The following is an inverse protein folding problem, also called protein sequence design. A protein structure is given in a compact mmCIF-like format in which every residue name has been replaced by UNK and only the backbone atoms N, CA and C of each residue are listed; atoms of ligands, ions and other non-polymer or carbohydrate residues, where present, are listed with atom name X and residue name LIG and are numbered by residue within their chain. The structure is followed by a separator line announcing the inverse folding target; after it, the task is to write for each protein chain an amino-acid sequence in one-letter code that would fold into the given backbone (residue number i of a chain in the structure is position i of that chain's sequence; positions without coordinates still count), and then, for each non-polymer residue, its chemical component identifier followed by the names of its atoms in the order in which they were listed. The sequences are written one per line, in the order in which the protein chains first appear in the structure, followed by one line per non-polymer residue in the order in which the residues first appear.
data_IF_615190153509
#
_entry.id   IF_615190153509
#
_cell.length_a   1.000
_cell.length_b   1.000
_cell.length_c   1.000
_cell.angle_alpha   90.00
_cell.angle_beta   90.00
_cell.angle_gamma   90.00
#
_symmetry.space_group_name_H-M   'P 1'
#
loop_
_entity.id
_entity.type
_entity.pdbx_description
1 polymer ?
#
# COMPACT_ATOMS: atom_id res chain seq x y z
N UNK A 1 -22.91 20.34 -57.53
CA UNK A 1 -22.59 18.53 -56.98
C UNK A 1 -21.77 19.03 -55.73
N UNK A 2 -20.41 19.66 -56.54
CA UNK A 2 -19.05 19.78 -55.30
C UNK A 2 -19.84 20.03 -54.02
N UNK A 3 -20.62 21.06 -53.57
CA UNK A 3 -21.17 21.56 -52.03
C UNK A 3 -21.71 20.85 -51.09
N UNK A 4 -22.34 19.73 -51.93
CA UNK A 4 -22.98 18.59 -50.74
C UNK A 4 -21.33 17.18 -50.55
N UNK A 5 -20.52 17.22 -51.06
CA UNK A 5 -19.29 16.17 -50.59
C UNK A 5 -18.61 17.24 -49.81
N UNK A 6 -18.51 18.31 -49.79
CA UNK A 6 -17.87 19.32 -48.60
C UNK A 6 -18.28 19.02 -47.33
N UNK A 7 -19.98 19.56 -47.71
CA UNK A 7 -20.55 19.35 -46.40
C UNK A 7 -20.86 17.90 -45.82
N UNK A 8 -21.07 17.27 -46.53
CA UNK A 8 -20.62 16.02 -46.21
C UNK A 8 -19.22 14.96 -45.17
N UNK A 9 -18.08 15.68 -45.93
CA UNK A 9 -17.21 15.45 -45.28
C UNK A 9 -16.73 16.26 -43.94
N UNK A 10 -17.59 17.49 -43.86
CA UNK A 10 -17.10 18.17 -42.61
C UNK A 10 -17.96 17.39 -41.56
N UNK A 11 -19.34 17.16 -41.68
CA UNK A 11 -19.91 16.77 -41.35
C UNK A 11 -19.57 14.68 -40.44
N UNK A 12 -19.08 14.04 -41.39
CA UNK A 12 -18.16 12.85 -41.25
C UNK A 12 -17.06 13.29 -40.09
N UNK A 13 -15.99 14.23 -40.22
CA UNK A 13 -15.02 14.65 -39.33
C UNK A 13 -15.82 15.02 -38.13
N UNK A 14 -16.51 15.80 -38.30
CA UNK A 14 -17.49 16.62 -37.18
C UNK A 14 -17.64 14.99 -36.14
N UNK A 15 -18.77 14.09 -36.55
CA UNK A 15 -19.26 12.93 -35.93
C UNK A 15 -18.08 12.28 -35.91
N UNK A 16 -16.68 12.35 -36.36
CA UNK A 16 -15.50 11.55 -35.83
C UNK A 16 -14.89 11.91 -34.54
N UNK A 17 -14.72 13.49 -34.47
CA UNK A 17 -14.43 14.07 -33.08
C UNK A 17 -14.99 14.26 -32.10
N UNK A 18 -16.35 13.80 -32.48
CA UNK A 18 -17.45 13.86 -31.27
C UNK A 18 -17.07 12.39 -30.58
N UNK A 19 -16.73 11.79 -31.26
CA UNK A 19 -17.24 10.02 -31.07
C UNK A 19 -15.91 9.65 -30.51
N UNK A 20 -14.72 10.48 -30.31
CA UNK A 20 -13.27 10.21 -30.03
C UNK A 20 -13.51 10.85 -28.76
N UNK A 21 -13.86 11.91 -28.59
CA UNK A 21 -14.11 12.64 -27.48
C UNK A 21 -15.23 11.89 -26.39
N UNK A 22 -16.17 11.55 -26.93
CA UNK A 22 -17.13 10.78 -25.94
C UNK A 22 -16.24 9.55 -25.39
N UNK A 23 -15.63 9.05 -26.44
CA UNK A 23 -14.90 7.68 -25.83
C UNK A 23 -13.50 7.78 -25.09
N UNK A 24 -13.10 8.60 -25.04
CA UNK A 24 -11.95 9.40 -24.35
C UNK A 24 -12.62 9.59 -22.76
N UNK A 25 -13.84 10.58 -23.06
CA UNK A 25 -14.65 10.67 -21.63
C UNK A 25 -14.79 9.12 -20.92
N UNK A 26 -15.55 8.58 -21.35
CA UNK A 26 -15.94 7.16 -20.98
C UNK A 26 -14.52 6.83 -20.40
N UNK A 27 -13.59 6.68 -21.32
CA UNK A 27 -12.55 5.87 -20.89
C UNK A 27 -12.39 6.45 -19.31
N UNK A 28 -12.00 7.61 -19.73
CA UNK A 28 -11.02 8.35 -18.13
C UNK A 28 -12.31 8.72 -17.24
N UNK A 29 -13.74 8.69 -17.05
CA UNK A 29 -14.88 7.96 -16.34
C UNK A 29 -14.48 6.84 -15.76
N UNK A 30 -14.44 5.43 -16.48
CA UNK A 30 -14.26 4.44 -15.86
C UNK A 30 -13.00 4.25 -15.31
N UNK A 31 -12.29 4.48 -15.85
CA UNK A 31 -10.51 4.55 -14.66
C UNK A 31 -11.01 5.29 -13.38
N UNK A 32 -11.56 6.42 -13.40
CA UNK A 32 -12.05 7.23 -11.71
C UNK A 32 -12.75 6.33 -11.42
N UNK A 33 -13.59 5.69 -11.62
CA UNK A 33 -14.77 4.91 -11.25
C UNK A 33 -14.07 3.55 -10.70
N UNK A 34 -12.97 3.32 -11.61
CA UNK A 34 -12.00 1.98 -10.82
C UNK A 34 -11.80 2.06 -9.91
N UNK A 35 -10.77 3.51 -8.98
CA UNK A 35 -10.06 3.92 -8.33
C UNK A 35 -10.92 4.50 -7.14
N UNK A 36 -12.07 4.81 -7.64
CA UNK A 36 -13.08 5.17 -6.23
C UNK A 36 -13.08 3.82 -5.70
N UNK A 37 -13.71 2.60 -6.66
CA UNK A 37 -14.24 1.76 -5.77
C UNK A 37 -13.14 0.68 -4.67
N UNK A 38 -11.68 0.53 -5.74
CA UNK A 38 -10.54 0.17 -4.86
C UNK A 38 -9.93 1.07 -3.51
N UNK A 39 -10.62 2.14 -3.31
CA UNK A 39 -10.31 3.33 -2.59
C UNK A 39 -11.14 3.01 -1.58
N UNK A 40 -12.49 2.74 -1.85
CA UNK A 40 -13.82 2.39 -0.46
C UNK A 40 -12.91 1.02 0.24
N UNK A 41 -12.93 0.32 -1.03
CA UNK A 41 -12.54 -1.16 -0.11
C UNK A 41 -10.89 -1.17 0.87
N UNK A 42 -10.61 -0.54 0.41
CA UNK A 42 -8.91 0.14 1.20
C UNK A 42 -9.41 0.49 2.25
N UNK A 43 -10.44 1.78 2.38
CA UNK A 43 -10.78 2.83 3.49
C UNK A 43 -11.63 1.48 4.60
N UNK A 44 -12.59 0.82 4.14
CA UNK A 44 -13.35 0.23 4.83
C UNK A 44 -12.24 -1.13 5.35
N UNK A 45 -11.47 -1.09 5.04
CA UNK A 45 -10.83 -2.71 5.47
C UNK A 45 -9.64 -1.65 6.45
N UNK A 46 -9.32 -0.59 6.35
CA UNK A 46 -8.23 0.10 7.08
C UNK A 46 -9.37 0.55 8.77
N UNK A 47 -10.51 0.96 8.09
CA UNK A 47 -11.41 0.89 9.24
C UNK A 47 -11.63 -0.37 10.12
N UNK A 48 -12.04 -1.18 9.88
CA UNK A 48 -12.19 -2.77 10.35
C UNK A 48 -10.63 -2.93 11.43
N UNK A 49 -9.52 -2.77 10.06
CA UNK A 49 -8.18 -3.07 11.01
C UNK A 49 -7.90 -1.81 12.76
N UNK A 50 -8.38 -0.71 12.44
CA UNK A 50 -8.60 0.34 13.15
C UNK A 50 -9.35 0.35 14.45
N UNK A 51 -10.62 -0.68 14.17
CA UNK A 51 -11.81 -1.31 14.65
C UNK A 51 -11.04 -2.01 16.23
N UNK A 52 -10.64 -3.30 15.21
CA UNK A 52 -10.16 -4.37 15.77
C UNK A 52 -9.16 -4.17 17.01
N UNK A 53 -8.02 -3.08 15.98
CA UNK A 53 -6.93 -2.57 17.07
C UNK A 53 -7.48 -1.88 18.36
N UNK A 54 -8.56 -0.89 17.87
CA UNK A 54 -9.07 -0.09 19.48
C UNK A 54 -9.49 -1.51 20.76
N UNK A 55 -10.25 -2.52 20.29
CA UNK A 55 -11.03 -3.25 20.51
C UNK A 55 -9.95 -4.30 21.24
N UNK A 56 -8.46 -4.99 20.60
CA UNK A 56 -7.45 -5.38 21.25
C UNK A 56 -6.62 -4.20 22.74
N UNK A 57 -6.56 -3.03 22.42
CA UNK A 57 -6.24 -1.86 23.25
C UNK A 57 -7.09 -1.97 24.12
N UNK A 58 -8.44 -2.26 24.55
CA UNK A 58 -9.05 -2.25 25.60
C UNK A 58 -9.10 -3.42 26.26
N UNK A 59 -9.52 -4.29 25.59
CA UNK A 59 -9.14 -5.43 26.25
C UNK A 59 -7.49 -6.12 27.06
N UNK A 60 -6.64 -5.15 25.94
CA UNK A 60 -4.95 -5.07 27.09
C UNK A 60 -5.46 -4.00 28.07
N UNK A 61 -5.77 -3.05 28.34
CA UNK A 61 -6.32 -1.97 29.32
C UNK A 61 -7.11 -2.70 30.41
N UNK A 62 -7.88 -3.84 30.28
CA UNK A 62 -8.55 -4.42 30.66
C UNK A 62 -7.94 -5.36 31.84
N UNK A 63 -6.44 -6.42 31.00
CA UNK A 63 -5.77 -7.29 31.29
C UNK A 63 -5.44 -6.61 32.26
N UNK A 64 -4.80 -5.64 31.77
CA UNK A 64 -3.30 -4.88 32.50
C UNK A 64 -4.18 -4.57 34.06
N UNK A 65 -5.08 -3.55 33.85
CA UNK A 65 -6.38 -3.24 35.29
C UNK A 65 -6.34 -4.56 36.36
N UNK A 66 -7.01 -5.28 35.60
CA UNK A 66 -6.99 -6.69 36.18
C UNK A 66 -5.47 -7.52 36.66
N UNK A 67 -4.32 -7.45 36.65
CA UNK A 67 -3.10 -7.63 37.04
C UNK A 67 -2.25 -6.93 37.32
N UNK A 68 -2.51 -5.76 37.91
CA UNK A 68 -2.10 -4.67 38.57
C UNK A 68 -0.90 -4.66 39.38
N UNK A 69 -0.44 -5.76 39.29
CA UNK A 69 1.69 -6.22 40.57
C UNK A 69 2.40 -6.37 39.68
N UNK A 70 2.63 -7.17 38.32
CA UNK A 70 3.46 -8.08 37.71
C UNK A 70 3.34 -7.46 36.40
N UNK A 71 4.84 -6.41 36.64
CA UNK A 71 5.80 -6.43 35.48
C UNK A 71 5.18 -6.43 34.07
N UNK A 72 5.39 -6.12 33.05
CA UNK A 72 4.64 -5.56 31.74
C UNK A 72 5.00 -7.09 30.89
N UNK A 73 4.69 -8.40 30.61
CA UNK A 73 5.57 -8.98 29.47
C UNK A 73 5.69 -8.38 28.40
N UNK A 74 6.94 -8.06 27.87
CA UNK A 74 7.12 -7.69 27.14
C UNK A 74 6.78 -8.32 25.76
N UNK A 75 6.11 -7.32 24.93
CA UNK A 75 5.00 -8.07 23.79
C UNK A 75 6.08 -8.80 22.85
N UNK A 76 5.45 -10.32 22.94
CA UNK A 76 6.06 -11.03 21.64
C UNK A 76 6.68 -10.03 20.27
N UNK A 77 7.86 -9.84 20.27
CA UNK A 77 8.56 -9.16 19.26
C UNK A 77 8.14 -10.26 18.16
N UNK A 78 6.91 -9.95 17.36
CA UNK A 78 6.59 -10.68 16.51
C UNK A 78 7.34 -9.78 14.84
N UNK A 79 8.29 -10.64 14.82
CA UNK A 79 9.21 -10.36 14.37
C UNK A 79 9.05 -9.93 13.11
N UNK A 80 9.77 -8.52 13.02
CA UNK A 80 10.05 -7.44 11.55
C UNK A 80 8.74 -7.57 10.52
N UNK A 81 8.07 -6.62 10.76
CA UNK A 81 6.88 -6.52 9.75
C UNK A 81 6.88 -6.28 8.69
N UNK A 82 6.50 -7.18 7.57
CA UNK A 82 6.66 -7.84 6.21
C UNK A 82 6.84 -6.45 5.66
N UNK A 83 6.31 -5.44 5.89
CA UNK A 83 6.39 -4.00 4.93
C UNK A 83 8.07 -3.62 5.46
N UNK A 84 8.44 -3.46 6.63
CA UNK A 84 9.48 -3.05 6.71
C UNK A 84 10.81 -4.27 6.86
N UNK A 85 10.23 -5.54 6.62
CA UNK A 85 11.34 -6.25 5.88
C UNK A 85 11.76 -6.03 4.58
N UNK A 86 10.76 -5.66 3.47
CA UNK A 86 10.93 -4.96 2.23
C UNK A 86 11.25 -3.85 2.38
N UNK A 87 11.14 -3.09 3.06
CA UNK A 87 12.20 -1.37 3.18
C UNK A 87 13.37 -1.76 3.91
N UNK A 88 13.76 -2.99 4.91
CA UNK A 88 15.13 -3.39 5.36
C UNK A 88 16.05 -3.75 4.09
N UNK A 89 15.52 -4.76 3.32
CA UNK A 89 15.99 -5.06 2.48
C UNK A 89 16.35 -3.85 1.58
N UNK A 90 15.41 -3.26 0.96
CA UNK A 90 15.59 -2.15 0.22
C UNK A 90 16.87 -1.49 0.30
N UNK A 91 16.47 -0.69 1.41
CA UNK A 91 17.54 -0.04 2.30
C UNK A 91 19.54 -0.63 2.18
N UNK A 92 19.18 -1.73 2.48
CA UNK A 92 20.43 -2.55 2.40
C UNK A 92 21.06 -2.89 0.99
N UNK A 93 20.22 -3.60 0.15
CA UNK A 93 20.56 -2.93 -1.71
C UNK A 93 21.05 -1.51 -2.05
N UNK A 94 20.50 -0.77 -1.53
CA UNK A 94 21.19 0.52 -1.45
C UNK A 94 22.60 0.88 -0.99
N UNK A 95 23.44 -0.28 -0.18
CA UNK A 95 24.46 0.34 0.30
C UNK A 95 24.21 0.60 1.52
N UNK A 96 23.05 1.16 2.62
CA UNK A 96 23.11 1.19 3.73
C UNK A 96 23.37 0.50 4.56
N UNK A 97 24.19 0.34 5.72
CA UNK A 97 24.83 -0.23 7.06
C UNK A 97 23.83 -0.84 7.90
N UNK A 98 23.93 -1.79 8.28
CA UNK A 98 22.76 -2.63 9.18
C UNK A 98 22.31 -1.39 10.12
N UNK A 99 23.18 -1.10 11.33
CA UNK A 99 22.83 -0.14 12.30
C UNK A 99 21.87 1.07 11.46
N UNK A 100 22.38 1.90 10.55
CA UNK A 100 21.33 2.73 9.96
C UNK A 100 20.31 2.56 9.69
N UNK A 101 19.95 1.44 9.25
CA UNK A 101 18.39 0.39 8.51
C UNK A 101 17.83 0.38 9.89
N UNK A 102 18.49 -0.49 10.91
CA UNK A 102 18.21 -0.20 12.41
C UNK A 102 17.53 0.84 13.13
N UNK A 103 18.29 1.74 12.81
CA UNK A 103 17.73 3.14 13.64
C UNK A 103 16.65 3.69 12.78
N UNK A 104 16.73 3.96 11.36
CA UNK A 104 16.07 3.95 10.27
C UNK A 104 14.50 3.54 10.47
N UNK A 105 14.16 2.40 10.98
CA UNK A 105 13.45 1.66 11.28
C UNK A 105 12.93 1.37 12.72
N UNK A 106 13.40 1.62 13.16
CA UNK A 106 13.35 1.65 14.65
C UNK A 106 12.99 0.28 15.00
N UNK A 107 14.12 -1.01 14.29
CA UNK A 107 13.94 -2.02 14.72
C UNK A 107 15.30 -2.91 15.40
N UNK A 108 15.61 -3.60 16.06
CA UNK A 108 16.59 -4.39 16.56
C UNK A 108 17.79 -4.45 15.59
N UNK A 109 19.04 -4.49 15.50
CA UNK A 109 20.07 -4.09 14.71
C UNK A 109 19.95 -5.64 14.75
N UNK A 110 20.06 -6.55 15.33
CA UNK A 110 20.29 -8.07 15.25
C UNK A 110 19.25 -8.94 14.38
N UNK A 111 17.90 -8.15 14.46
CA UNK A 111 17.02 -8.61 12.99
C UNK A 111 17.26 -8.30 11.97
N UNK A 112 17.72 -6.89 11.96
CA UNK A 112 18.28 -6.61 10.49
C UNK A 112 19.46 -7.67 9.79
N UNK A 113 20.45 -7.58 10.64
CA UNK A 113 21.46 -8.62 10.43
C UNK A 113 20.44 -9.78 10.24
N UNK A 114 20.00 -10.55 11.43
CA UNK A 114 19.26 -11.86 10.60
C UNK A 114 18.60 -11.77 9.34
N UNK A 115 17.61 -10.83 9.42
CA UNK A 115 16.86 -10.75 8.20
C UNK A 115 17.93 -11.05 6.35
N UNK A 116 19.27 -10.16 6.42
CA UNK A 116 19.84 -10.08 5.23
C UNK A 116 20.57 -11.45 5.14
N UNK A 117 21.02 -11.72 6.34
CA UNK A 117 21.28 -13.43 6.27
C UNK A 117 20.65 -14.34 5.87
N UNK A 118 19.51 -14.55 6.21
CA UNK A 118 18.56 -15.09 5.60
C UNK A 118 17.88 -15.03 4.42
N UNK A 119 17.60 -13.53 3.83
CA UNK A 119 17.82 -13.23 2.68
C UNK A 119 18.61 -13.34 1.58
N UNK A 120 20.13 -13.68 1.92
CA UNK A 120 21.53 -14.23 1.16
C UNK A 120 20.98 -15.67 0.89
N UNK A 121 21.27 -16.39 1.80
CA UNK A 121 20.93 -17.53 2.22
C UNK A 121 19.56 -18.36 0.86
N UNK A 122 18.25 -17.69 1.10
CA UNK A 122 17.23 -17.46 0.17
C UNK A 122 17.56 -17.61 -1.38
N UNK A 123 18.24 -16.37 -1.71
CA UNK A 123 18.27 -15.89 -2.90
C UNK A 123 19.60 -16.45 -3.83
N UNK A 124 20.76 -16.95 -2.89
CA UNK A 124 21.62 -17.85 -3.04
C UNK A 124 21.67 -19.38 -3.37
N UNK A 125 20.37 -19.70 -3.89
CA UNK A 125 19.85 -20.66 -4.36
C UNK A 125 18.64 -20.90 -5.55
#
# INVERSE_FOLDING_TARGET
MMPVWTLLLVGAGLMLCLTLFVLLKVELCGLARGTEKSRKLTEAALAEIRQAIEELRVGLREAEQRTGVLVPPTPPRTGLNLTTRAQALRMFRRGEQPERIAAALHVPENEVRLLIKVHQLSVGR
#
